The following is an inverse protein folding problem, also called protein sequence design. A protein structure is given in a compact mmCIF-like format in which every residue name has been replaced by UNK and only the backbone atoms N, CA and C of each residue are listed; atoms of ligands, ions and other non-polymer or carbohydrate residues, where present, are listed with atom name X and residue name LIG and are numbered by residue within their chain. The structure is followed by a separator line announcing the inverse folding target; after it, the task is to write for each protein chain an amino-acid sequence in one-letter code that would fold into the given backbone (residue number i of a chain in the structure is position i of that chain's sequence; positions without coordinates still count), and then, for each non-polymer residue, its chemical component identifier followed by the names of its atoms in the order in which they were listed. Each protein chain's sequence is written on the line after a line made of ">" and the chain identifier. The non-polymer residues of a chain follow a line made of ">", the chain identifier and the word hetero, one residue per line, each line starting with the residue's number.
data_IF_109190407672
#
_entry.id   IF_109190407672
#
_cell.length_a   1.000
_cell.length_b   1.000
_cell.length_c   1.000
_cell.angle_alpha   90.00
_cell.angle_beta   90.00
_cell.angle_gamma   90.00
#
_symmetry.space_group_name_H-M   'P 1'
#
loop_
_entity.id
_entity.type
_entity.pdbx_description
1 polymer ?
#
# COMPACT_ATOMS: atom_id res chain seq x y z
N UNK A 1 -22.45 -6.66 41.68
CA UNK A 1 -21.09 -7.09 42.00
C UNK A 1 -20.06 -6.25 41.43
N UNK A 2 -19.42 -5.34 41.80
CA UNK A 2 -18.74 -4.22 40.86
C UNK A 2 -17.38 -4.52 41.71
N UNK A 3 -16.67 -4.96 40.38
CA UNK A 3 -14.97 -5.18 40.91
C UNK A 3 -14.21 -4.03 40.63
N UNK A 4 -13.79 -2.99 41.68
CA UNK A 4 -13.04 -2.16 41.85
C UNK A 4 -11.70 -2.45 41.11
N UNK A 5 -11.18 -1.90 39.98
CA UNK A 5 -10.22 -1.82 39.35
C UNK A 5 -9.29 -0.30 40.03
N UNK A 6 -8.10 -0.27 40.80
CA UNK A 6 -7.38 0.50 41.21
C UNK A 6 -6.15 1.53 40.16
N UNK A 7 -6.66 2.64 40.20
CA UNK A 7 -5.55 3.84 40.44
C UNK A 7 -4.39 3.25 39.94
N UNK A 8 -3.78 3.49 38.68
CA UNK A 8 -2.38 4.17 38.44
C UNK A 8 -2.46 5.87 38.15
N UNK A 9 -1.30 6.35 38.68
CA UNK A 9 -1.33 7.83 39.06
C UNK A 9 -0.17 8.34 37.36
N UNK A 10 -0.39 9.28 37.23
CA UNK A 10 0.82 9.85 36.53
C UNK A 10 1.39 9.46 35.03
N UNK A 11 1.71 10.55 34.10
CA UNK A 11 1.75 11.82 34.44
C UNK A 11 1.06 12.68 32.70
N UNK A 12 0.89 13.65 32.73
CA UNK A 12 1.16 14.60 31.36
C UNK A 12 1.18 13.59 29.86
N UNK A 13 -0.03 13.85 29.61
CA UNK A 13 -0.43 13.63 27.87
C UNK A 13 -0.74 14.65 27.86
N UNK A 14 -0.50 15.70 26.60
CA UNK A 14 -1.68 16.76 25.99
C UNK A 14 -3.06 15.94 25.92
N UNK A 15 -4.18 16.74 26.20
CA UNK A 15 -5.49 16.68 25.87
C UNK A 15 -5.42 16.30 23.88
N UNK A 16 -5.12 15.12 23.63
CA UNK A 16 -6.34 14.62 22.55
C UNK A 16 -7.71 14.34 23.01
N UNK A 17 -8.35 15.53 22.90
CA UNK A 17 -9.96 15.60 22.94
C UNK A 17 -10.38 14.39 21.70
N UNK A 18 -10.62 12.89 22.23
CA UNK A 18 -10.92 12.09 21.30
C UNK A 18 -12.41 12.54 21.27
N UNK A 19 -12.76 13.46 20.04
CA UNK A 19 -14.85 13.80 19.94
C UNK A 19 -14.88 13.03 19.72
N UNK A 20 -15.78 11.99 20.14
CA UNK A 20 -16.21 10.68 19.85
C UNK A 20 -16.81 10.85 18.51
N UNK A 21 -16.13 10.14 17.13
CA UNK A 21 -16.85 10.26 16.17
C UNK A 21 -18.41 9.43 16.16
N UNK A 22 -18.89 10.48 16.37
CA UNK A 22 -20.57 9.48 16.08
C UNK A 22 -20.71 8.78 15.12
N UNK A 23 -21.11 7.50 15.08
CA UNK A 23 -20.96 6.50 14.08
C UNK A 23 -21.98 6.99 13.04
N UNK A 24 -21.29 7.51 12.20
CA UNK A 24 -22.18 8.51 10.66
C UNK A 24 -23.31 7.21 10.09
N UNK A 25 -24.36 7.25 10.54
CA UNK A 25 -25.45 6.76 10.01
C UNK A 25 -25.72 6.83 8.39
N UNK A 26 -24.78 7.68 8.04
CA UNK A 26 -24.15 7.80 6.57
C UNK A 26 -23.50 6.44 5.80
N UNK A 27 -23.97 5.71 4.85
CA UNK A 27 -23.82 4.82 4.03
C UNK A 27 -22.96 5.09 2.92
N UNK A 28 -22.55 6.43 2.98
CA UNK A 28 -21.11 7.44 1.71
C UNK A 28 -20.16 7.54 2.65
N UNK A 29 -19.08 7.00 1.93
CA UNK A 29 -17.95 8.17 2.18
C UNK A 29 -17.78 9.24 2.38
N UNK A 30 -17.37 10.03 3.34
CA UNK A 30 -17.34 11.62 3.30
C UNK A 30 -16.02 12.37 2.71
N UNK A 31 -15.02 11.39 1.99
CA UNK A 31 -13.99 11.63 1.28
C UNK A 31 -14.30 11.77 -0.12
N UNK A 32 -14.77 10.87 -0.56
CA UNK A 32 -14.99 11.02 -1.95
C UNK A 32 -16.86 10.41 -2.40
N UNK A 33 -17.48 10.48 -1.41
CA UNK A 33 -19.03 10.21 -1.55
C UNK A 33 -19.68 9.09 -2.15
N UNK A 34 -18.64 7.88 -2.47
CA UNK A 34 -18.60 6.89 -2.51
C UNK A 34 -19.59 5.82 -1.62
N UNK A 35 -20.30 4.89 -2.11
CA UNK A 35 -21.23 4.19 -1.25
C UNK A 35 -20.23 3.11 -0.39
N UNK A 36 -20.59 2.74 0.84
CA UNK A 36 -19.24 1.36 1.21
C UNK A 36 -19.71 0.22 1.09
N UNK A 37 -18.64 -0.17 0.71
CA UNK A 37 -19.11 -1.90 0.51
C UNK A 37 -19.17 -2.58 2.08
N UNK A 38 -19.44 -3.71 1.74
CA UNK A 38 -19.09 -4.79 2.91
C UNK A 38 -18.43 -5.96 2.58
N UNK A 39 -17.04 -6.19 3.29
CA UNK A 39 -16.50 -7.47 3.00
C UNK A 39 -17.46 -8.56 3.80
N UNK A 40 -17.22 -9.76 2.97
CA UNK A 40 -17.68 -11.05 2.95
C UNK A 40 -16.66 -11.82 4.14
N UNK A 41 -16.99 -12.58 4.97
CA UNK A 41 -16.67 -13.79 5.98
C UNK A 41 -16.63 -15.05 4.86
N UNK A 42 -15.98 -15.69 5.47
CA UNK A 42 -16.01 -17.09 4.46
C UNK A 42 -17.37 -17.68 5.14
N UNK A 43 -18.26 -17.25 6.74
CA UNK A 43 -19.37 -17.78 7.03
C UNK A 43 -20.93 -16.91 6.23
N UNK A 44 -20.01 -15.89 5.43
CA UNK A 44 -21.09 -15.11 4.72
C UNK A 44 -21.38 -13.79 5.83
N UNK A 45 -20.75 -13.66 6.88
CA UNK A 45 -20.85 -12.70 8.19
C UNK A 45 -20.59 -11.03 7.46
N UNK A 46 -21.13 -10.08 7.83
CA UNK A 46 -20.53 -8.56 7.13
C UNK A 46 -19.53 -8.13 8.70
N UNK A 47 -18.57 -8.82 8.22
CA UNK A 47 -17.14 -8.04 9.39
C UNK A 47 -16.99 -6.31 9.41
N UNK A 48 -16.70 -5.87 7.98
CA UNK A 48 -16.74 -4.24 8.24
C UNK A 48 -16.92 -4.05 7.00
N UNK A 49 -17.10 -2.46 6.89
CA UNK A 49 -17.57 -1.52 6.19
C UNK A 49 -16.43 -0.66 5.40
N UNK A 50 -16.21 -0.77 3.98
CA UNK A 50 -14.62 -0.16 3.49
C UNK A 50 -15.17 0.75 2.38
N UNK A 51 -14.59 1.51 2.14
CA UNK A 51 -14.76 2.59 0.94
C UNK A 51 -14.48 1.94 -0.64
N UNK A 52 -15.01 1.09 -1.23
CA UNK A 52 -14.81 0.40 -2.69
C UNK A 52 -13.86 1.01 -3.79
N UNK A 53 -13.91 2.34 -3.45
CA UNK A 53 -13.42 3.84 -4.68
C UNK A 53 -11.71 3.34 -4.67
N UNK A 54 -10.77 3.09 -5.41
CA UNK A 54 -9.86 3.14 -5.25
C UNK A 54 -9.01 4.43 -5.51
N UNK A 55 -9.74 5.04 -6.17
CA UNK A 55 -9.34 7.31 -6.16
C UNK A 55 -9.42 7.86 -4.86
N UNK A 56 -10.53 6.75 -4.06
CA UNK A 56 -10.49 8.16 -2.58
C UNK A 56 -9.63 8.19 -1.89
N UNK A 57 -9.12 9.27 -1.38
CA UNK A 57 -7.58 10.12 -1.04
C UNK A 57 -7.25 9.26 -0.03
N UNK A 58 -8.27 8.59 1.35
CA UNK A 58 -7.45 7.84 1.90
C UNK A 58 -6.93 6.72 1.44
N UNK A 59 -7.74 6.15 0.58
CA UNK A 59 -7.15 4.76 0.18
C UNK A 59 -5.68 5.16 -0.97
N UNK A 60 -5.77 6.24 -1.49
CA UNK A 60 -4.17 6.66 -2.19
C UNK A 60 -3.53 6.87 -1.69
N UNK A 61 -3.59 7.94 -0.31
CA UNK A 61 -2.27 7.74 0.70
C UNK A 61 -1.92 6.42 1.56
N UNK A 62 -2.62 5.83 2.27
CA UNK A 62 -2.69 4.02 1.97
C UNK A 62 -1.61 3.62 1.25
N UNK A 63 -2.09 3.41 -0.02
CA UNK A 63 -1.47 3.04 -0.78
C UNK A 63 -0.06 3.14 -1.51
N UNK A 64 0.34 4.39 -1.30
CA UNK A 64 1.61 5.41 -1.32
C UNK A 64 2.40 5.22 -0.21
N UNK A 65 1.63 5.11 1.10
CA UNK A 65 2.73 5.14 1.92
C UNK A 65 2.91 3.47 2.67
N UNK A 66 2.36 2.81 1.53
CA UNK A 66 2.33 1.35 1.88
C UNK A 66 3.46 1.08 0.77
N UNK A 67 3.46 1.65 -0.16
CA UNK A 67 4.92 1.39 -1.07
C UNK A 67 5.69 1.90 -0.81
N UNK A 68 5.97 3.55 -0.39
CA UNK A 68 7.69 3.27 0.68
C UNK A 68 7.63 3.07 1.77
N UNK A 69 6.72 1.96 2.37
CA UNK A 69 7.16 1.39 3.74
C UNK A 69 8.44 0.84 4.04
N UNK A 70 9.23 0.43 5.00
CA UNK A 70 10.37 0.05 5.24
C UNK A 70 10.25 -1.97 4.48
N UNK A 71 8.76 -2.48 4.96
CA UNK A 71 8.70 -3.35 4.81
C UNK A 71 8.58 -3.74 3.13
N UNK A 72 8.35 -2.62 1.82
CA UNK A 72 8.28 -2.85 0.85
C UNK A 72 9.39 -2.38 0.60
N UNK A 73 9.36 -1.22 -0.54
CA UNK A 73 10.25 -0.76 -0.83
C UNK A 73 11.35 0.54 -0.41
N UNK A 74 11.03 0.71 0.70
CA UNK A 74 11.64 1.10 2.00
C UNK A 74 12.74 2.44 0.99
N UNK A 75 11.66 3.99 0.97
CA UNK A 75 11.79 4.97 0.84
C UNK A 75 11.80 5.90 2.06
N UNK A 76 13.37 5.73 2.29
CA UNK A 76 13.82 6.85 3.66
C UNK A 76 13.46 7.94 3.20
N UNK A 77 12.85 8.46 4.25
CA UNK A 77 12.27 10.06 4.28
C UNK A 77 10.81 10.16 4.19
N UNK A 78 10.13 9.17 3.64
CA UNK A 78 8.65 9.21 3.14
C UNK A 78 7.62 8.78 4.50
N UNK A 79 7.41 9.67 5.27
CA UNK A 79 6.80 9.75 6.59
C UNK A 79 5.36 10.12 5.89
N UNK A 80 4.15 9.75 7.00
CA UNK A 80 2.81 10.49 6.75
C UNK A 80 2.32 11.78 6.02
N UNK A 81 3.53 12.75 6.55
CA UNK A 81 3.24 14.26 6.30
C UNK A 81 3.88 14.37 4.92
N UNK A 82 5.16 13.65 4.50
CA UNK A 82 5.42 13.82 3.22
C UNK A 82 4.31 13.18 2.00
N UNK A 83 3.86 12.14 2.27
CA UNK A 83 2.79 10.97 1.90
C UNK A 83 1.69 12.07 1.31
N UNK A 84 1.57 12.74 2.16
CA UNK A 84 0.16 13.28 2.12
C UNK A 84 0.49 14.75 1.37
N UNK A 85 1.77 15.55 1.38
CA UNK A 85 1.90 16.69 0.64
C UNK A 85 2.44 16.15 -0.62
N UNK A 86 2.73 14.98 -1.18
CA UNK A 86 3.10 14.51 -2.15
C UNK A 86 2.05 14.71 -3.18
N UNK A 87 1.33 13.80 -2.35
CA UNK A 87 -0.47 13.03 -3.05
C UNK A 87 -1.18 14.38 -2.84
N UNK A 88 -1.75 15.62 -2.30
CA UNK A 88 -2.08 16.23 -1.93
C UNK A 88 -1.83 17.56 -3.07
N UNK A 89 -0.42 17.49 -3.76
CA UNK A 89 0.40 18.40 -4.51
C UNK A 89 -0.17 17.82 -6.21
N UNK A 90 -0.67 16.34 -6.00
CA UNK A 90 -0.87 15.77 -7.39
C UNK A 90 0.44 15.34 -7.74
N UNK A 91 1.56 15.21 -7.26
CA UNK A 91 2.93 14.90 -7.50
C UNK A 91 3.25 13.13 -7.59
N UNK A 92 2.19 12.75 -6.63
CA UNK A 92 1.74 10.87 -6.86
C UNK A 92 0.85 10.50 -6.15
N UNK A 93 0.07 9.84 -7.37
CA UNK A 93 -1.08 9.51 -7.31
C UNK A 93 -0.98 7.83 -7.05
N UNK A 94 -0.24 7.00 -7.34
CA UNK A 94 0.66 5.75 -7.30
C UNK A 94 1.60 5.10 -7.20
N UNK A 95 2.34 4.33 -6.98
CA UNK A 95 3.73 3.84 -6.78
C UNK A 95 4.49 3.68 -7.93
N UNK A 96 4.26 3.82 -9.16
CA UNK A 96 5.11 4.46 -10.87
C UNK A 96 5.19 6.27 -10.26
N UNK A 97 4.61 7.04 -9.31
CA UNK A 97 4.85 8.09 -9.73
C UNK A 97 5.96 8.72 -9.08
N UNK A 98 6.76 7.45 -8.24
CA UNK A 98 7.55 7.72 -7.36
C UNK A 98 8.74 8.39 -8.30
N UNK A 99 9.01 7.03 -9.40
CA UNK A 99 10.54 7.44 -9.99
C UNK A 99 10.05 8.14 -11.57
N UNK A 100 8.86 9.14 -11.63
CA UNK A 100 9.24 10.28 -11.71
C UNK A 100 9.93 11.49 -11.85
N UNK A 101 9.23 12.02 -10.01
CA UNK A 101 9.71 12.75 -9.34
C UNK A 101 11.14 13.94 -9.91
N UNK A 102 11.39 14.93 -9.67
CA UNK A 102 12.41 15.98 -9.79
C UNK A 102 13.16 16.29 -8.27
N UNK A 103 14.12 16.24 -8.61
CA UNK A 103 14.42 16.72 -7.57
C UNK A 103 14.43 18.32 -6.66
N UNK A 104 13.69 18.90 -7.48
CA UNK A 104 13.42 20.22 -7.81
C UNK A 104 12.22 20.29 -7.10
N UNK A 105 11.27 19.12 -7.43
CA UNK A 105 9.97 19.40 -6.89
C UNK A 105 9.57 18.79 -5.95
N UNK A 106 10.89 17.78 -5.15
CA UNK A 106 10.83 17.62 -4.21
C UNK A 106 11.68 18.52 -3.09
N UNK A 107 12.39 20.08 -3.78
CA UNK A 107 12.41 20.73 -2.86
C UNK A 107 11.84 21.69 -2.69
N UNK A 108 10.90 22.24 -3.75
CA UNK A 108 9.44 23.12 -3.00
C UNK A 108 8.78 22.24 -2.25
N UNK A 109 8.80 20.65 -1.42
CA UNK A 109 7.79 20.24 -0.67
C UNK A 109 8.35 21.34 1.25
N UNK A 110 7.40 21.48 1.43
CA UNK A 110 7.18 22.03 3.14
C UNK A 110 8.43 21.48 4.04
N UNK A 111 9.38 22.12 4.60
CA UNK A 111 10.56 21.40 5.22
C UNK A 111 11.57 20.67 4.64
N UNK A 112 11.81 20.65 3.01
CA UNK A 112 12.39 20.14 2.28
C UNK A 112 13.96 21.06 2.27
N UNK A 113 14.98 20.83 2.96
CA UNK A 113 16.05 21.15 2.07
C UNK A 113 16.87 20.74 1.24
N UNK A 114 17.59 21.51 0.35
CA UNK A 114 18.29 20.68 -1.23
C UNK A 114 18.62 19.41 -0.93
N UNK A 115 19.65 19.36 0.78
CA UNK A 115 20.09 18.27 0.46
C UNK A 115 18.83 16.94 1.01
N UNK A 116 17.85 17.42 1.78
CA UNK A 116 17.37 16.50 2.24
C UNK A 116 16.48 16.39 0.66
N UNK A 117 15.93 17.04 0.15
CA UNK A 117 15.53 16.44 -1.11
C UNK A 117 16.62 15.73 -2.30
N UNK A 118 17.50 15.84 -1.99
CA UNK A 118 18.19 14.84 -2.70
C UNK A 118 18.32 13.40 -2.41
N UNK A 119 18.45 13.23 -1.02
CA UNK A 119 18.53 12.29 -0.45
C UNK A 119 17.26 11.75 -0.48
N UNK A 120 16.30 11.90 -0.29
CA UNK A 120 15.04 11.18 -1.12
C UNK A 120 15.14 10.64 -1.96
N UNK A 121 15.40 11.95 -3.20
CA UNK A 121 15.40 11.33 -4.29
C UNK A 121 16.71 10.01 -4.73
N UNK A 122 17.60 9.76 -4.27
CA UNK A 122 18.60 9.24 -3.71
C UNK A 122 17.79 7.66 -3.15
N UNK A 123 17.27 7.90 -2.18
CA UNK A 123 16.07 6.38 -1.77
C UNK A 123 15.05 5.82 -2.63
N UNK A 124 14.83 6.80 -3.47
CA UNK A 124 14.09 6.58 -4.49
C UNK A 124 14.07 5.29 -5.42
N UNK A 125 15.71 6.36 -6.15
CA UNK A 125 16.73 5.38 -6.91
C UNK A 125 16.56 4.42 -6.20
N UNK A 126 17.62 3.81 -5.09
CA UNK A 126 17.81 2.94 -4.49
C UNK A 126 16.70 1.98 -4.47
N UNK A 127 15.59 2.26 -4.12
CA UNK A 127 14.27 1.41 -3.62
C UNK A 127 14.25 0.33 -5.46
N UNK A 128 14.39 0.99 -6.58
CA UNK A 128 14.36 0.04 -7.75
C UNK A 128 14.78 -0.80 -8.02
N UNK A 129 15.78 -1.79 -6.76
CA UNK A 129 16.89 -2.54 -6.45
C UNK A 129 16.01 -3.68 -5.43
N UNK A 130 15.19 -3.37 -5.07
CA UNK A 130 14.54 -4.18 -4.08
C UNK A 130 14.13 -5.40 -4.49
N UNK A 131 13.87 -6.90 -4.33
CA UNK A 131 13.43 -8.06 -3.81
C UNK A 131 11.87 -7.65 -4.96
N UNK A 132 11.64 -8.55 -6.23
CA UNK A 132 10.33 -8.91 -6.57
C UNK A 132 9.29 -9.09 -5.61
N UNK A 133 9.53 -9.91 -4.49
CA UNK A 133 8.67 -9.73 -3.27
C UNK A 133 8.66 -8.77 -2.42
N UNK A 134 8.70 -7.28 -2.39
CA UNK A 134 8.55 -6.27 -1.93
C UNK A 134 7.79 -5.43 -3.27
N UNK A 135 7.97 -5.02 -4.22
CA UNK A 135 7.56 -4.95 -5.29
C UNK A 135 6.40 -5.28 -5.14
N UNK A 136 5.44 -6.75 -4.99
CA UNK A 136 4.57 -7.38 -4.87
C UNK A 136 3.78 -6.91 -3.83
N UNK A 137 4.14 -7.37 -2.44
CA UNK A 137 3.31 -6.61 -1.39
C UNK A 137 3.49 -5.15 -1.53
N UNK A 138 4.42 -4.21 -1.51
CA UNK A 138 4.04 -3.13 -2.07
C UNK A 138 2.93 -2.58 -3.01
N UNK A 139 2.41 -3.41 -4.11
CA UNK A 139 1.28 -3.24 -4.70
C UNK A 139 0.30 -3.31 -4.12
N UNK A 140 0.01 -3.72 -2.89
CA UNK A 140 -0.96 -3.39 -1.92
C UNK A 140 -2.25 -4.60 -2.49
N UNK A 141 -1.87 -5.53 -3.34
CA UNK A 141 -3.43 -6.87 -3.40
C UNK A 141 -3.93 -7.03 -2.38
N UNK A 142 -5.15 -7.08 -2.14
CA UNK A 142 -5.58 -7.62 -0.82
C UNK A 142 -5.70 -9.29 -0.72
N UNK A 143 -5.66 -9.30 0.75
CA UNK A 143 -4.80 -10.66 1.10
C UNK A 143 -2.91 -11.12 0.66
N UNK A 144 -2.83 -10.76 0.27
CA UNK A 144 -1.03 -10.41 -0.38
C UNK A 144 -0.19 -9.70 0.82
N UNK A 145 0.04 -10.38 1.80
CA UNK A 145 1.17 -9.87 2.87
C UNK A 145 2.27 -10.40 2.12
N UNK A 146 3.48 -9.37 3.13
CA UNK A 146 4.91 -10.21 2.68
C UNK A 146 5.25 -11.19 2.55
N UNK A 147 4.89 -11.82 3.74
CA UNK A 147 4.89 -13.87 3.95
C UNK A 147 4.32 -14.35 2.35
N UNK A 148 3.29 -14.03 2.20
CA UNK A 148 2.60 -14.57 0.80
C UNK A 148 3.44 -13.92 0.03
N UNK A 149 3.87 -12.72 -0.37
CA UNK A 149 4.38 -12.53 -1.70
C UNK A 149 6.54 -13.33 -1.72
N UNK A 150 6.57 -13.24 -0.72
CA UNK A 150 7.78 -14.25 -0.56
C UNK A 150 8.06 -15.54 -1.13
N UNK A 151 6.79 -15.95 -0.46
CA UNK A 151 6.56 -17.41 -0.90
C UNK A 151 6.08 -17.57 -2.28
N UNK A 152 5.21 -16.43 -3.31
CA UNK A 152 5.27 -16.74 -4.38
C UNK A 152 6.22 -16.75 -5.29
N UNK A 153 7.18 -15.38 -4.91
CA UNK A 153 8.60 -15.69 -5.65
C UNK A 153 9.88 -17.06 -5.60
N UNK A 154 9.13 -17.55 -4.72
CA UNK A 154 10.03 -19.11 -4.73
C UNK A 154 9.53 -19.37 -5.95
N UNK A 155 8.41 -19.34 -5.95
CA UNK A 155 7.59 -20.69 -7.14
C UNK A 155 7.58 -19.39 -8.55
N UNK A 156 7.84 -18.55 -8.71
CA UNK A 156 7.79 -17.47 -10.09
C UNK A 156 8.82 -16.40 -9.57
N UNK A 157 9.96 -16.95 -10.32
CA UNK A 157 11.25 -16.21 -10.47
C UNK A 157 10.94 -14.54 -11.23
N UNK A 158 10.04 -14.23 -11.64
CA UNK A 158 9.64 -13.14 -11.89
C UNK A 158 8.16 -12.72 -12.17
N UNK A 159 8.02 -11.25 -11.86
CA UNK A 159 6.83 -10.70 -11.35
C UNK A 159 6.08 -11.28 -12.66
N UNK A 160 6.42 -10.83 -13.68
CA UNK A 160 5.94 -10.94 -15.36
C UNK A 160 5.66 -12.51 -15.40
N UNK A 161 6.13 -13.26 -14.67
CA UNK A 161 5.93 -14.74 -14.72
C UNK A 161 4.29 -15.25 -13.69
N UNK A 162 4.56 -14.50 -12.84
CA UNK A 162 3.38 -14.53 -11.44
C UNK A 162 2.10 -13.98 -12.38
N UNK A 163 2.18 -12.38 -13.02
CA UNK A 163 1.24 -12.07 -13.57
C UNK A 163 0.50 -12.91 -14.52
N UNK A 164 1.13 -13.45 -15.82
CA UNK A 164 0.66 -14.29 -16.84
C UNK A 164 0.64 -15.92 -16.39
N UNK A 165 0.79 -16.30 -15.20
CA UNK A 165 0.37 -17.44 -14.84
C UNK A 165 -1.35 -18.10 -14.41
N UNK A 166 -1.82 -16.78 -14.15
CA UNK A 166 -3.47 -16.61 -14.05
C UNK A 166 -3.29 -17.85 -12.81
N UNK A 167 -5.06 -17.45 -12.31
CA UNK A 167 -5.32 -17.88 -11.07
C UNK A 167 -5.29 -19.41 -10.78
N UNK A 168 -5.20 -20.31 -11.90
CA UNK A 168 -5.36 -21.73 -11.25
C UNK A 168 -3.64 -22.19 -11.39
N UNK A 169 -2.48 -21.64 -12.06
CA UNK A 169 -1.30 -22.06 -12.17
C UNK A 169 -0.54 -21.01 -10.73
N UNK A 170 -1.45 -19.79 -10.28
CA UNK A 170 -0.67 -19.59 -8.55
C UNK A 170 -1.22 -20.67 -7.65
N UNK A 171 -2.98 -21.29 -7.75
CA UNK A 171 -2.95 -22.00 -6.84
C UNK A 171 -2.19 -23.43 -6.42
N UNK A 172 -1.98 -23.85 -7.47
CA UNK A 172 -1.25 -25.20 -8.28
C UNK A 172 0.25 -24.67 -7.52
N UNK A 173 0.58 -23.58 -7.36
CA UNK A 173 2.14 -23.56 -6.49
C UNK A 173 2.14 -24.31 -4.91
N UNK A 174 0.51 -24.30 -4.75
CA UNK A 174 0.71 -25.02 -3.24
C UNK A 174 1.74 -23.65 -1.91
N UNK A 175 1.66 -22.81 -2.50
CA UNK A 175 2.04 -21.88 -1.48
C UNK A 175 1.02 -20.35 -0.96
N UNK A 176 0.20 -20.84 -1.64
CA UNK A 176 -0.52 -19.42 -1.16
C UNK A 176 -1.99 -20.02 -1.13
N UNK A 177 -2.90 -19.76 -0.20
CA UNK A 177 -4.73 -19.86 -0.87
C UNK A 177 -5.47 -19.33 -1.82
N UNK A 178 -6.11 -20.56 -2.11
CA UNK A 178 -7.37 -20.43 -3.45
C UNK A 178 -7.90 -18.75 -3.44
N UNK A 179 -7.88 -18.05 -2.61
CA UNK A 179 -8.85 -16.76 -1.61
C UNK A 179 -7.17 -15.73 -2.45
N UNK A 180 -5.90 -16.05 -2.27
CA UNK A 180 -4.88 -14.76 -2.28
C UNK A 180 -4.39 -15.08 -4.01
N UNK A 181 -4.97 -16.44 -4.83
CA UNK A 181 -4.42 -16.75 -6.28
C UNK A 181 -5.33 -16.22 -6.98
N UNK A 182 -6.78 -15.80 -6.48
CA UNK A 182 -7.70 -15.32 -7.09
C UNK A 182 -7.60 -13.72 -7.15
N UNK A 183 -7.37 -13.59 -5.95
CA UNK A 183 -7.25 -11.90 -5.66
C UNK A 183 -6.04 -11.13 -6.37
N UNK A 184 -4.94 -12.41 -6.54
CA UNK A 184 -3.55 -11.76 -7.65
C UNK A 184 -4.11 -11.96 -9.33
N UNK A 185 -4.69 -13.06 -9.51
CA UNK A 185 -5.64 -12.41 -10.76
C UNK A 185 -6.74 -11.64 -10.82
N UNK A 186 -7.67 -11.45 -10.01
CA UNK A 186 -8.38 -10.75 -10.66
C UNK A 186 -8.03 -9.24 -10.23
N UNK A 187 -6.56 -8.86 -9.70
CA UNK A 187 -6.40 -7.81 -9.32
C UNK A 187 -5.80 -7.28 -10.83
N UNK A 188 -4.68 -8.09 -11.40
CA UNK A 188 -4.30 -8.10 -12.24
C UNK A 188 -4.90 -8.12 -14.14
N UNK A 189 -6.41 -8.38 -13.95
CA UNK A 189 -7.21 -8.36 -14.66
C UNK A 189 -7.59 -6.95 -15.11
N UNK A 190 -7.12 -5.98 -14.45
CA UNK A 190 -8.09 -4.62 -14.21
C UNK A 190 -6.75 -3.96 -15.16
N UNK A 191 -7.39 -3.40 -15.90
CA UNK A 191 -6.39 -2.61 -16.63
C UNK A 191 -5.67 -1.32 -16.02
N UNK A 192 -6.22 -0.91 -14.85
CA UNK A 192 -5.20 0.37 -14.42
C UNK A 192 -4.52 -0.50 -13.32
N UNK A 193 -4.14 -1.70 -13.29
CA UNK A 193 -3.15 -2.37 -12.42
C UNK A 193 -2.50 -2.57 -13.02
N UNK A 194 -2.58 -3.20 -14.72
CA UNK A 194 -1.52 -3.95 -15.79
C UNK A 194 -1.23 -2.39 -16.13
N UNK A 195 -1.57 -1.08 -16.43
CA UNK A 195 -1.06 -0.04 -16.54
C UNK A 195 -0.19 0.71 -15.65
N UNK A 196 -0.10 0.52 -14.17
CA UNK A 196 0.39 0.70 -13.15
C UNK A 196 2.27 -0.48 -13.14
N UNK A 197 1.98 -1.65 -13.45
CA UNK A 197 2.53 -2.65 -13.27
C UNK A 197 3.37 -2.24 -14.92
N UNK A 198 3.42 -1.98 -16.00
CA UNK A 198 4.10 -1.68 -16.94
C UNK A 198 4.99 -0.22 -16.78
N UNK A 199 4.40 0.31 -16.11
CA UNK A 199 4.86 1.64 -15.49
C UNK A 199 6.33 1.71 -14.89
N UNK A 200 5.95 0.91 -13.87
CA UNK A 200 6.68 0.26 -12.86
C UNK A 200 8.23 -0.24 -13.29
N UNK A 201 7.93 -1.60 -14.26
CA UNK A 201 8.84 -2.14 -15.58
C UNK A 201 9.63 -1.05 -16.08
N UNK A 202 8.76 0.15 -16.58
CA UNK A 202 9.46 1.13 -17.91
C UNK A 202 10.58 1.79 -17.00
N UNK A 203 10.16 1.73 -15.63
CA UNK A 203 10.71 2.88 -14.84
C UNK A 203 11.96 2.36 -14.20
N UNK A 204 12.36 0.85 -14.35
CA UNK A 204 13.68 -0.03 -14.37
C UNK A 204 13.10 -0.46 -12.81
N UNK A 205 11.72 -0.58 -12.11
CA UNK A 205 11.69 -1.31 -10.60
C UNK A 205 12.00 -3.04 -11.01
N UNK A 206 13.06 -3.48 -9.89
CA UNK A 206 13.45 -4.99 -10.36
C UNK A 206 12.27 -6.12 -10.13
N UNK A 207 11.77 -6.53 -10.88
CA UNK A 207 10.49 -7.70 -10.43
C UNK A 207 11.37 -8.79 -10.94
N UNK A 208 12.62 -9.21 -10.90
CA UNK A 208 13.34 -10.27 -10.74
C UNK A 208 13.65 -11.04 -9.38
N UNK A 209 13.40 -11.78 -8.78
CA UNK A 209 13.49 -12.38 -7.20
C UNK A 209 15.11 -13.42 -6.78
N UNK A 210 15.26 -12.71 -5.77
CA UNK A 210 16.58 -12.65 -5.47
C UNK A 210 16.18 -13.83 -3.89
N UNK A 211 15.14 -14.12 -3.49
CA UNK A 211 14.55 -15.05 -2.89
C UNK A 211 14.61 -16.48 -3.46
N UNK A 212 15.33 -17.25 -2.44
CA UNK A 212 15.55 -18.96 -2.77
C UNK A 212 14.90 -19.28 -1.53
#
# INVERSE_FOLDING_TARGET
>A
MIKTIRKIAGAFIGRVTVTSVEMHTSRTCSECGSRFARNLDADGAHTDWHCPNPDCPPQVLKRVALWASPEAMDIQGCDAALVAQLVNRGLVSDAADFYRLKVGEIAALEGMSKDAAQKFFDSITASMKRDAWRVLFGLGIPTVGATEAQALCRSFPTLDGLFAAGRERIAKSGRVSETVARNIADWFADPVNRKLVRRLEKAGVNFKTTAV
#
